data_IF_731405409787
#
_entry.id   IF_731405409787
#
_cell.length_a   1.000
_cell.length_b   1.000
_cell.length_c   1.000
_cell.angle_alpha   90.00
_cell.angle_beta   90.00
_cell.angle_gamma   90.00
#
_symmetry.space_group_name_H-M   'P 1'
#
loop_
_entity.id
_entity.type
_entity.pdbx_description
1 polymer ?
#
# COMPACT_ATOMS: atom_id res chain seq x y z
N UNK A 1 64.09 -11.30 11.62
CA UNK A 1 63.87 -11.85 9.94
C UNK A 1 62.16 -12.17 10.04
N UNK A 2 61.18 -12.60 10.75
CA UNK A 2 60.06 -12.43 10.76
C UNK A 2 59.22 -11.20 11.52
N UNK A 3 59.86 -10.89 12.36
CA UNK A 3 59.19 -9.85 13.41
C UNK A 3 59.65 -8.38 12.52
N UNK A 4 60.97 -7.84 11.57
CA UNK A 4 61.36 -7.02 10.99
C UNK A 4 60.44 -6.80 10.06
N UNK A 5 59.91 -7.97 9.29
CA UNK A 5 59.20 -7.86 7.97
C UNK A 5 57.36 -7.17 8.61
N UNK A 6 57.39 -7.58 9.73
CA UNK A 6 55.83 -7.54 10.50
C UNK A 6 55.82 -5.72 10.71
N UNK A 7 57.05 -5.22 11.46
CA UNK A 7 57.25 -3.81 11.28
C UNK A 7 57.60 -2.83 10.01
N UNK A 8 58.10 -3.11 8.94
CA UNK A 8 57.75 -2.84 7.89
C UNK A 8 56.65 -2.30 7.02
N UNK A 9 55.57 -3.75 7.16
CA UNK A 9 54.68 -3.86 6.52
C UNK A 9 53.89 -2.73 7.11
N UNK A 10 53.66 -2.38 8.74
CA UNK A 10 53.09 -1.65 9.89
C UNK A 10 53.22 -0.12 9.27
N UNK A 11 54.60 -0.16 9.19
CA UNK A 11 55.50 0.87 8.64
C UNK A 11 55.16 1.22 6.93
N UNK A 12 54.44 0.43 6.59
CA UNK A 12 54.20 1.03 4.96
C UNK A 12 52.62 1.21 4.98
N UNK A 13 51.75 0.61 6.16
CA UNK A 13 50.20 1.09 6.05
C UNK A 13 50.07 2.24 6.59
N UNK A 14 51.29 3.02 7.49
CA UNK A 14 50.90 3.98 8.09
C UNK A 14 50.87 5.86 7.25
N UNK A 15 52.06 5.23 6.02
CA UNK A 15 51.58 6.81 5.09
C UNK A 15 50.73 6.69 3.75
N UNK A 16 49.39 5.58 3.90
CA UNK A 16 48.36 6.17 3.02
C UNK A 16 47.09 6.52 3.58
N UNK A 17 46.90 7.68 4.01
CA UNK A 17 45.65 8.03 4.32
C UNK A 17 46.03 9.66 4.01
N UNK A 18 45.53 10.29 3.28
CA UNK A 18 44.89 11.40 3.33
C UNK A 18 43.98 12.00 4.01
N UNK A 19 44.09 12.49 4.99
CA UNK A 19 42.91 12.97 6.19
C UNK A 19 41.94 13.51 5.34
N UNK A 20 41.55 12.76 4.57
CA UNK A 20 39.66 13.17 4.30
C UNK A 20 38.78 13.37 5.20
N UNK A 21 38.84 14.21 6.20
CA UNK A 21 37.63 14.47 6.99
C UNK A 21 35.97 14.19 6.60
N UNK A 22 35.82 13.55 6.69
CA UNK A 22 34.45 12.89 6.88
C UNK A 22 33.22 14.36 6.18
N UNK A 23 32.90 15.06 5.47
CA UNK A 23 32.14 16.12 4.89
C UNK A 23 30.86 15.42 5.11
N UNK A 24 30.32 15.12 6.87
CA UNK A 24 28.84 14.40 6.64
C UNK A 24 28.10 15.44 5.83
N UNK A 25 27.70 14.79 4.67
CA UNK A 25 26.34 15.22 4.01
C UNK A 25 25.41 16.00 4.86
N UNK A 26 25.12 17.15 5.18
CA UNK A 26 24.04 17.49 6.23
C UNK A 26 23.17 16.82 5.83
N UNK A 27 22.16 16.72 7.21
CA UNK A 27 20.97 15.53 7.09
C UNK A 27 19.84 16.16 6.31
N UNK A 28 19.09 15.38 5.86
CA UNK A 28 17.89 16.29 5.25
C UNK A 28 17.35 17.61 6.20
N UNK A 29 16.93 16.81 7.32
CA UNK A 29 16.68 17.77 8.11
C UNK A 29 17.31 19.43 8.07
N UNK A 30 18.72 19.27 8.56
CA UNK A 30 19.51 20.42 8.50
C UNK A 30 19.36 21.35 7.17
N UNK A 31 18.95 20.42 6.24
CA UNK A 31 18.62 21.44 4.88
C UNK A 31 17.35 22.60 4.82
N UNK A 32 16.06 21.86 5.64
CA UNK A 32 15.22 22.46 5.45
C UNK A 32 15.30 23.88 7.02
N UNK A 33 16.26 23.64 7.37
CA UNK A 33 16.07 24.56 9.08
C UNK A 33 17.09 25.95 8.58
N UNK A 34 17.95 25.56 7.56
CA UNK A 34 18.64 26.65 6.95
C UNK A 34 18.32 27.30 5.87
N UNK A 35 16.90 27.30 5.83
CA UNK A 35 16.47 28.39 4.92
C UNK A 35 16.45 29.66 5.55
N UNK A 36 17.70 30.48 4.89
CA UNK A 36 17.17 32.05 4.66
C UNK A 36 15.65 32.00 4.15
N UNK A 37 14.86 32.86 5.01
CA UNK A 37 13.45 32.75 5.18
C UNK A 37 13.67 33.43 3.77
N UNK A 38 13.52 32.86 2.45
CA UNK A 38 12.55 33.35 1.20
C UNK A 38 11.83 34.39 0.94
N UNK A 39 12.32 35.26 0.70
CA UNK A 39 11.12 36.52 0.46
C UNK A 39 10.25 36.08 -0.70
N UNK A 40 9.08 35.83 -0.43
CA UNK A 40 8.06 35.27 -1.42
C UNK A 40 8.07 36.50 -2.90
N UNK A 41 8.22 37.35 -2.21
CA UNK A 41 8.63 38.74 -3.44
C UNK A 41 9.45 38.84 -3.90
N UNK A 42 10.87 38.09 -3.48
CA UNK A 42 11.78 38.37 -4.57
C UNK A 42 11.52 37.18 -5.44
N UNK A 43 11.18 35.99 -4.85
CA UNK A 43 10.73 34.77 -5.65
C UNK A 43 9.77 34.97 -6.67
N UNK A 44 9.16 35.92 -6.19
CA UNK A 44 7.88 36.37 -7.44
C UNK A 44 8.69 36.85 -8.58
N UNK A 45 9.29 37.72 -8.14
CA UNK A 45 10.28 39.20 -9.18
C UNK A 45 12.22 38.11 -10.11
N UNK A 46 12.12 36.93 -9.22
CA UNK A 46 12.82 35.95 -9.78
C UNK A 46 12.04 34.98 -11.23
N UNK A 47 10.88 34.71 -10.81
CA UNK A 47 9.82 34.08 -11.59
C UNK A 47 9.04 34.57 -13.37
N UNK A 48 9.30 36.25 -12.33
CA UNK A 48 8.89 36.95 -13.44
C UNK A 48 9.82 37.00 -14.32
N UNK A 49 10.92 37.10 -14.49
CA UNK A 49 12.47 37.23 -15.02
C UNK A 49 12.56 35.54 -15.76
N UNK A 50 12.28 34.60 -14.94
CA UNK A 50 12.56 32.82 -16.03
C UNK A 50 11.49 33.04 -16.46
N UNK A 51 9.83 33.77 -16.51
CA UNK A 51 9.33 33.72 -17.13
C UNK A 51 9.80 34.70 -18.95
N UNK A 52 10.44 35.58 -18.48
CA UNK A 52 10.88 36.55 -19.56
C UNK A 52 11.58 36.04 -20.56
N UNK A 53 12.56 35.14 -19.80
CA UNK A 53 13.90 34.14 -20.59
C UNK A 53 13.11 33.32 -21.34
N UNK A 54 12.83 33.12 -21.97
CA UNK A 54 12.47 32.29 -23.11
C UNK A 54 13.81 31.51 -23.44
N UNK A 55 13.87 30.46 -22.62
CA UNK A 55 15.07 29.92 -23.48
C UNK A 55 14.40 29.05 -24.79
N UNK A 56 14.89 29.40 -26.12
CA UNK A 56 15.12 29.06 -27.27
C UNK A 56 14.83 27.36 -27.63
N UNK A 57 14.68 26.93 -26.42
CA UNK A 57 14.02 25.34 -26.68
C UNK A 57 13.14 25.26 -27.33
N UNK A 58 12.75 24.71 -28.72
CA UNK A 58 11.49 24.32 -29.39
C UNK A 58 10.81 23.48 -28.55
N UNK A 59 9.80 24.28 -27.58
CA UNK A 59 8.78 23.50 -27.32
C UNK A 59 7.42 23.38 -28.31
N UNK A 60 7.43 22.03 -28.85
CA UNK A 60 6.41 21.74 -29.69
C UNK A 60 4.95 22.23 -29.09
N UNK A 61 4.26 23.46 -28.97
CA UNK A 61 3.26 24.01 -28.45
C UNK A 61 1.87 23.10 -28.41
N UNK A 62 1.81 22.68 -29.79
CA UNK A 62 0.55 21.81 -29.90
C UNK A 62 0.63 20.50 -29.53
N UNK A 63 2.15 19.82 -29.42
CA UNK A 63 2.29 18.38 -28.37
C UNK A 63 1.81 19.22 -27.21
N UNK A 64 2.23 19.70 -26.48
CA UNK A 64 2.31 20.31 -24.98
C UNK A 64 0.12 20.64 -25.01
N UNK A 65 -0.45 21.34 -25.39
CA UNK A 65 -2.05 21.66 -25.84
C UNK A 65 -2.37 20.34 -26.30
N UNK A 66 -2.12 19.42 -26.94
CA UNK A 66 -2.48 17.73 -26.80
C UNK A 66 -2.27 17.09 -26.10
N UNK A 67 -1.80 17.16 -25.49
CA UNK A 67 -0.84 16.36 -23.96
C UNK A 67 -1.76 16.84 -23.14
N UNK A 68 -1.99 18.05 -22.51
CA UNK A 68 -2.37 18.87 -21.75
C UNK A 68 -3.73 18.64 -21.64
N UNK A 69 -4.78 18.49 -23.33
CA UNK A 69 -6.19 18.15 -23.21
C UNK A 69 -6.49 16.90 -22.87
N UNK A 70 -5.37 15.68 -23.59
CA UNK A 70 -5.55 14.75 -22.70
C UNK A 70 -5.54 14.00 -21.43
N UNK A 71 -4.44 14.75 -20.56
CA UNK A 71 -4.11 14.81 -19.30
C UNK A 71 -5.37 15.69 -18.70
N UNK A 72 -6.00 16.31 -19.13
CA UNK A 72 -7.34 17.08 -18.11
C UNK A 72 -8.50 16.39 -18.69
N UNK A 73 -8.58 15.48 -19.49
CA UNK A 73 -9.98 14.72 -20.19
C UNK A 73 -9.60 13.20 -19.18
N UNK A 74 -8.11 12.75 -19.03
CA UNK A 74 -7.84 11.73 -18.42
C UNK A 74 -8.64 12.32 -16.51
N UNK A 75 -8.02 13.11 -16.30
CA UNK A 75 -8.23 13.80 -15.03
C UNK A 75 -10.32 13.74 -14.45
N UNK A 76 -10.57 14.59 -15.77
CA UNK A 76 -11.68 14.24 -15.40
C UNK A 76 -12.76 12.99 -15.33
N UNK A 77 -12.29 12.55 -16.12
CA UNK A 77 -12.67 11.11 -16.22
C UNK A 77 -12.51 10.33 -14.59
N UNK A 78 -11.55 10.59 -14.16
CA UNK A 78 -11.35 9.82 -12.34
C UNK A 78 -12.01 10.67 -11.69
N UNK A 79 -12.43 11.94 -11.89
CA UNK A 79 -13.28 12.73 -10.45
C UNK A 79 -14.82 12.68 -10.66
N UNK A 80 -15.19 12.22 -12.44
CA UNK A 80 -16.42 11.47 -12.68
C UNK A 80 -16.77 10.38 -11.93
N UNK A 81 -15.76 9.05 -12.17
CA UNK A 81 -15.67 8.10 -11.84
C UNK A 81 -15.94 7.88 -10.24
N UNK A 82 -15.20 8.86 -9.64
CA UNK A 82 -14.88 9.15 -7.98
C UNK A 82 -16.34 9.42 -7.46
N UNK A 83 -17.17 10.62 -8.38
CA UNK A 83 -18.43 11.09 -7.78
C UNK A 83 -19.77 10.14 -7.72
N UNK A 84 -19.30 9.43 -8.98
CA UNK A 84 -20.59 8.22 -9.19
C UNK A 84 -20.27 7.24 -8.25
N UNK A 85 -18.96 6.50 -7.72
CA UNK A 85 -18.95 5.93 -6.41
C UNK A 85 -19.26 6.21 -5.42
N UNK A 86 -19.23 7.18 -4.93
CA UNK A 86 -19.64 8.15 -3.41
C UNK A 86 -21.18 8.15 -3.80
N UNK A 87 -21.83 8.54 -4.98
CA UNK A 87 -22.77 8.48 -4.62
C UNK A 87 -23.81 7.08 -5.01
N UNK A 88 -23.17 6.14 -5.55
CA UNK A 88 -23.74 4.95 -5.04
C UNK A 88 -23.63 3.64 -3.77
N UNK A 89 -22.75 4.55 -2.91
CA UNK A 89 -22.49 4.14 -1.99
C UNK A 89 -24.09 5.15 -0.81
N UNK A 90 -23.62 6.49 -0.79
CA UNK A 90 -24.64 7.30 -0.49
C UNK A 90 -26.51 6.88 -0.64
N UNK A 91 -26.62 6.19 -2.24
CA UNK A 91 -27.67 5.57 -2.25
C UNK A 91 -28.15 4.33 -1.50
N UNK A 92 -26.87 3.24 -1.37
CA UNK A 92 -27.02 1.94 0.20
C UNK A 92 -27.59 2.11 1.06
N UNK A 93 -26.80 4.06 1.62
CA UNK A 93 -27.06 4.37 3.06
C UNK A 93 -28.06 4.56 3.40
N UNK A 94 -29.05 5.54 2.33
CA UNK A 94 -30.26 6.09 1.84
C UNK A 94 -31.69 4.86 1.75
N UNK A 95 -31.07 3.35 1.20
CA UNK A 95 -32.14 2.41 1.17
C UNK A 95 -31.96 1.56 2.48
N UNK A 96 -30.96 1.73 3.28
CA UNK A 96 -31.41 0.86 4.42
C UNK A 96 -31.77 1.83 5.51
N UNK A 97 -31.47 3.25 5.38
CA UNK A 97 -32.40 4.08 6.88
C UNK A 97 -33.72 3.94 6.14
N UNK A 98 -34.52 3.26 5.02
CA UNK A 98 -35.59 3.49 4.43
C UNK A 98 -35.93 4.96 3.94
N UNK A 99 -34.98 5.77 3.66
CA UNK A 99 -35.06 6.89 2.88
C UNK A 99 -35.92 6.82 1.16
N UNK A 100 -35.09 5.09 0.73
CA UNK A 100 -35.63 5.47 -0.71
C UNK A 100 -35.98 3.04 -0.64
N UNK A 101 -36.95 2.94 -1.90
CA UNK A 101 -37.28 2.08 -1.58
C UNK A 101 -36.11 0.88 -2.23
N UNK A 102 -35.09 1.50 -3.05
CA UNK A 102 -34.37 0.76 -4.24
C UNK A 102 -33.26 1.46 -4.15
N UNK A 103 -31.73 0.94 -4.72
CA UNK A 103 -30.68 1.64 -5.41
C UNK A 103 -31.19 2.30 -6.68
N UNK A 104 -30.29 2.71 -7.71
CA UNK A 104 -29.91 3.11 -8.45
C UNK A 104 -30.11 1.69 -9.77
N UNK A 105 -29.20 0.49 -9.24
CA UNK A 105 -28.90 -0.96 -9.56
C UNK A 105 -29.97 -1.99 -9.36
N UNK A 106 -30.96 -1.33 -8.85
CA UNK A 106 -32.58 -1.82 -8.14
C UNK A 106 -32.38 -2.60 -7.13
N UNK A 107 -31.07 -2.70 -5.98
CA UNK A 107 -30.95 -3.40 -4.94
C UNK A 107 -32.11 -2.82 -3.93
N UNK A 108 -32.86 -3.80 -3.36
CA UNK A 108 -33.85 -3.38 -1.64
C UNK A 108 -32.86 -3.34 -0.87
N UNK A 109 -33.33 -2.92 0.38
CA UNK A 109 -33.27 -3.55 1.75
C UNK A 109 -32.89 -4.51 2.05
N UNK A 110 -33.61 -5.94 1.29
CA UNK A 110 -33.04 -6.90 2.04
C UNK A 110 -32.39 -7.43 1.12
N UNK A 111 -31.32 -6.85 0.02
CA UNK A 111 -30.40 -7.36 -0.38
C UNK A 111 -29.10 -6.70 0.13
N UNK A 112 -29.14 -6.01 1.07
CA UNK A 112 -28.13 -5.19 1.43
C UNK A 112 -27.56 -5.98 2.93
N UNK A 113 -26.21 -5.90 3.28
CA UNK A 113 -25.85 -5.89 4.22
C UNK A 113 -24.57 -5.26 5.02
N UNK A 114 -25.09 -4.76 6.13
CA UNK A 114 -23.34 -4.27 7.04
C UNK A 114 -22.59 -5.28 7.01
N UNK A 115 -20.99 -4.89 6.61
CA UNK A 115 -20.15 -5.75 6.57
C UNK A 115 -19.50 -5.45 8.14
N UNK A 116 -18.41 -6.33 8.38
CA UNK A 116 -17.73 -6.31 9.60
C UNK A 116 -16.97 -4.59 9.86
N UNK A 117 -17.02 -4.19 8.94
CA UNK A 117 -15.98 -3.01 8.72
C UNK A 117 -16.90 -1.94 8.33
N UNK A 118 -18.44 -1.88 8.86
CA UNK A 118 -19.67 -0.85 8.51
C UNK A 118 -19.60 -0.83 7.44
N UNK A 119 -19.31 -1.25 6.16
CA UNK A 119 -19.95 -0.81 4.94
C UNK A 119 -21.21 -1.24 4.37
N UNK A 120 -21.79 -0.47 3.62
CA UNK A 120 -22.94 -1.82 3.44
C UNK A 120 -22.62 -2.32 1.63
N UNK A 121 -22.59 -2.95 1.72
CA UNK A 121 -22.55 -4.24 0.55
C UNK A 121 -23.76 -5.04 0.63
N UNK A 122 -23.89 -5.78 -0.94
CA UNK A 122 -25.05 -6.44 -0.87
C UNK A 122 -24.32 -7.89 -0.72
N UNK A 123 -25.18 -8.60 -0.31
CA UNK A 123 -25.64 -9.97 0.33
C UNK A 123 -24.80 -10.91 -0.22
N UNK A 124 -25.08 -10.89 -1.67
CA UNK A 124 -24.45 -12.09 -2.99
C UNK A 124 -22.84 -11.68 -2.63
N UNK A 125 -22.59 -10.38 -2.70
CA UNK A 125 -21.00 -10.51 -3.03
C UNK A 125 -20.28 -10.23 -1.21
N UNK A 126 -20.82 -10.22 -0.34
CA UNK A 126 -20.76 -10.52 0.84
C UNK A 126 -20.15 -11.92 1.20
N UNK A 127 -21.54 -12.75 1.01
CA UNK A 127 -21.15 -14.41 0.96
C UNK A 127 -20.07 -14.53 -0.20
N UNK A 128 -19.96 -14.12 -1.46
CA UNK A 128 -18.71 -14.66 -2.29
C UNK A 128 -17.52 -14.03 -1.94
N UNK A 129 -17.21 -13.21 -0.66
CA UNK A 129 -15.90 -12.51 -0.24
C UNK A 129 -15.55 -13.78 0.77
N UNK A 130 -16.92 -14.02 2.08
CA UNK A 130 -16.48 -14.93 2.83
C UNK A 130 -16.16 -16.44 1.85
N UNK A 131 -16.86 -17.12 0.86
CA UNK A 131 -16.28 -18.43 -0.04
C UNK A 131 -14.87 -18.04 -0.05
N UNK A 132 -14.60 -17.09 -0.58
CA UNK A 132 -12.92 -16.83 -1.27
C UNK A 132 -11.81 -17.04 -0.21
N UNK A 133 -12.13 -16.51 1.11
CA UNK A 133 -11.77 -15.89 2.15
C UNK A 133 -11.23 -17.45 3.06
N UNK A 134 -12.20 -18.08 3.20
CA UNK A 134 -12.25 -19.42 3.90
C UNK A 134 -12.62 -20.77 3.14
N UNK A 135 -11.52 -20.50 1.71
CA UNK A 135 -11.20 -21.82 0.66
C UNK A 135 -9.67 -22.27 1.53
N UNK A 136 -9.88 -23.50 1.17
CA UNK A 136 -8.52 -24.24 0.84
C UNK A 136 -7.79 -24.27 2.56
N UNK A 137 -6.72 -23.89 2.86
CA UNK A 137 -5.89 -23.54 4.51
C UNK A 137 -6.63 -22.95 5.65
N UNK A 138 -7.17 -21.84 5.38
CA UNK A 138 -7.96 -21.59 6.42
C UNK A 138 -8.94 -22.07 6.89
N UNK A 139 -9.82 -22.90 6.09
CA UNK A 139 -11.16 -23.69 6.23
C UNK A 139 -10.26 -24.80 7.51
N UNK A 140 -9.53 -25.14 6.68
CA UNK A 140 -9.11 -26.62 7.08
C UNK A 140 -7.83 -26.30 8.72
N UNK A 141 -7.65 -25.07 9.08
CA UNK A 141 -6.87 -24.47 10.36
C UNK A 141 -8.47 -24.35 11.09
N UNK A 142 -8.77 -23.95 11.12
CA UNK A 142 -10.27 -23.53 11.50
C UNK A 142 -11.06 -24.84 11.94
N UNK A 143 -11.38 -25.47 11.21
CA UNK A 143 -11.68 -27.06 11.62
C UNK A 143 -10.80 -27.77 12.42
N UNK A 144 -9.50 -27.52 12.03
CA UNK A 144 -8.26 -28.60 13.04
C UNK A 144 -8.25 -27.60 14.50
N UNK A 145 -8.68 -26.84 14.54
CA UNK A 145 -8.85 -25.66 16.10
C UNK A 145 -9.49 -26.08 16.83
N UNK A 146 -11.18 -26.15 16.19
CA UNK A 146 -12.33 -26.67 16.45
C UNK A 146 -12.38 -28.22 17.42
N UNK A 147 -11.76 -28.96 16.35
CA UNK A 147 -10.99 -30.45 16.58
C UNK A 147 -10.56 -30.78 17.78
N UNK A 148 -9.64 -30.01 17.76
CA UNK A 148 -8.72 -29.58 18.93
C UNK A 148 -8.70 -28.77 20.12
N UNK A 149 -10.02 -28.21 20.04
CA UNK A 149 -10.70 -27.20 21.08
C UNK A 149 -9.38 -26.05 21.73
N UNK A 150 -8.56 -25.63 20.64
CA UNK A 150 -7.57 -24.90 20.76
C UNK A 150 -8.01 -23.21 20.99
N UNK A 151 -8.28 -22.96 22.33
CA UNK A 151 -8.59 -21.36 22.74
C UNK A 151 -7.55 -20.33 22.65
N UNK A 152 -8.10 -19.20 22.26
CA UNK A 152 -6.86 -18.47 21.90
C UNK A 152 -5.19 -18.55 20.65
N UNK A 153 -4.25 -17.88 20.79
CA UNK A 153 -3.28 -18.00 19.94
C UNK A 153 -2.37 -18.69 20.10
N UNK A 154 -2.13 -19.75 19.18
CA UNK A 154 -1.60 -21.02 19.00
C UNK A 154 -0.39 -20.50 17.30
N UNK A 155 0.63 -20.95 17.74
CA UNK A 155 1.17 -20.87 16.71
C UNK A 155 1.33 -22.11 15.82
N UNK A 156 1.19 -22.08 14.27
CA UNK A 156 0.90 -23.47 13.79
C UNK A 156 2.53 -24.28 13.25
N UNK A 157 2.56 -25.27 13.18
CA UNK A 157 3.88 -25.82 13.53
C UNK A 157 5.27 -25.36 14.22
N UNK A 158 4.66 -24.54 15.11
CA UNK A 158 5.78 -24.29 16.20
C UNK A 158 6.28 -25.23 17.15
N UNK A 159 7.13 -25.14 17.82
CA UNK A 159 7.90 -26.01 18.72
C UNK A 159 7.00 -26.83 19.41
N UNK A 160 6.00 -25.63 19.88
CA UNK A 160 4.82 -26.29 21.05
C UNK A 160 4.50 -27.71 20.18
N UNK A 161 4.28 -28.67 21.10
CA UNK A 161 3.43 -29.96 20.60
C UNK A 161 1.84 -30.02 20.40
N UNK A 162 1.35 -28.79 21.09
CA UNK A 162 0.16 -28.28 20.53
C UNK A 162 0.02 -27.74 18.86
N UNK A 163 1.26 -27.28 18.51
CA UNK A 163 1.11 -26.20 17.13
C UNK A 163 1.42 -27.31 16.90
N UNK A 164 2.47 -27.87 16.36
CA UNK A 164 2.79 -29.75 15.42
C UNK A 164 1.74 -30.41 14.87
N UNK A 165 0.81 -30.70 16.30
CA UNK A 165 -0.36 -31.35 15.78
C UNK A 165 -1.48 -30.73 15.70
N UNK A 166 -1.73 -29.56 15.85
CA UNK A 166 -2.94 -28.60 14.73
C UNK A 166 -2.14 -28.48 13.48
N UNK A 167 -1.29 -28.75 13.38
CA UNK A 167 -0.49 -28.67 11.60
C UNK A 167 -0.80 -29.80 11.05
N UNK A 168 -0.42 -30.83 11.47
CA UNK A 168 -0.95 -32.14 11.21
C UNK A 168 -2.04 -32.39 10.67
N UNK A 169 -3.05 -32.02 11.99
CA UNK A 169 -4.10 -32.07 11.21
C UNK A 169 -4.41 -31.54 10.48
N UNK A 170 -4.25 -29.95 10.50
CA UNK A 170 -5.06 -29.09 9.55
C UNK A 170 -4.41 -29.48 8.03
N UNK A 171 -3.25 -30.29 8.21
CA UNK A 171 -2.84 -30.88 6.66
C UNK A 171 -3.54 -32.06 6.17
N UNK A 172 -4.21 -32.60 6.66
CA UNK A 172 -5.08 -33.93 6.56
C UNK A 172 -6.44 -32.93 6.17
N UNK A 173 -6.98 -32.49 6.99
CA UNK A 173 -8.05 -31.58 6.60
C UNK A 173 -8.13 -31.37 4.75
N UNK A 174 -6.50 -30.43 5.02
CA UNK A 174 -6.58 -29.63 3.49
C UNK A 174 -6.32 -30.33 2.44
N UNK A 175 -5.47 -31.25 2.44
CA UNK A 175 -5.51 -32.63 1.22
C UNK A 175 -6.69 -33.34 0.92
N UNK A 176 -7.99 -33.28 2.00
CA UNK A 176 -8.90 -33.95 2.11
C UNK A 176 -9.91 -32.86 1.14
N UNK A 177 -10.04 -31.55 1.48
CA UNK A 177 -10.78 -30.40 1.25
C UNK A 177 -10.11 -30.08 -0.34
N UNK A 178 -8.82 -30.36 -0.71
CA UNK A 178 -7.94 -30.39 -2.01
C UNK A 178 -8.62 -31.40 -2.98
N UNK A 179 -9.00 -32.76 -2.51
CA UNK A 179 -9.04 -33.67 -3.36
C UNK A 179 -10.90 -33.58 -3.36
N UNK A 180 -11.92 -33.09 -2.74
CA UNK A 180 -12.89 -32.93 -3.03
C UNK A 180 -13.17 -31.76 -4.05
N UNK A 181 -12.48 -30.98 -4.28
CA UNK A 181 -12.50 -29.77 -4.97
C UNK A 181 -12.04 -29.50 -6.48
N UNK A 182 -11.21 -31.04 -6.61
CA UNK A 182 -10.52 -31.50 -7.78
C UNK A 182 -11.80 -31.87 -8.83
#
# INVERSE_FOLDING_TARGET
AAAEKAAAEKAAAEKIVPEAAPKAKAGFASRLSNEKKLDPKALYKDYEAMKSNETDIPVDEDALKTESKAANGRLNGFKKEATSRRGYMQLRKEVMKGKRERTLSGLTKDDLVVNKRGRIVSKKMHELGLKRTTTGWLAAVQKARDALSIKGFQVVGGQSELGQNLYKKAMELYTAIKRQNR
#
